data_IF_743608843855
#
_entry.id   IF_743608843855
#
_cell.length_a   1.000
_cell.length_b   1.000
_cell.length_c   1.000
_cell.angle_alpha   90.00
_cell.angle_beta   90.00
_cell.angle_gamma   90.00
#
_symmetry.space_group_name_H-M   'P 1'
#
loop_
_entity.id
_entity.type
_entity.pdbx_description
1 polymer ?
#
# COMPACT_ATOMS: atom_id res chain seq x y z
N UNK A 1 13.39 7.48 -0.98
CA UNK A 1 12.06 7.93 -0.95
C UNK A 1 11.54 7.35 -2.28
N UNK A 2 10.35 7.31 -1.99
CA UNK A 2 9.11 7.16 -3.48
C UNK A 2 9.17 8.55 -4.05
N UNK A 3 9.37 8.65 -5.46
CA UNK A 3 9.65 9.66 -6.39
C UNK A 3 8.36 9.70 -7.46
N UNK A 4 7.98 10.71 -7.87
CA UNK A 4 6.71 10.51 -9.34
C UNK A 4 7.37 9.65 -10.22
N UNK A 5 8.17 9.97 -10.79
CA UNK A 5 9.35 9.67 -11.76
C UNK A 5 9.52 7.62 -11.62
N UNK A 6 9.90 7.80 -10.15
CA UNK A 6 10.43 6.14 -9.60
C UNK A 6 8.71 5.30 -9.78
N UNK A 7 7.39 6.10 -9.45
CA UNK A 7 6.16 5.45 -9.51
C UNK A 7 6.30 5.04 -10.79
N UNK A 8 5.84 5.94 -11.51
CA UNK A 8 5.58 5.80 -13.05
C UNK A 8 6.50 4.99 -14.03
N UNK A 9 7.70 4.31 -13.47
CA UNK A 9 8.71 3.61 -13.59
C UNK A 9 8.83 2.15 -13.23
N UNK A 10 7.74 2.00 -12.29
CA UNK A 10 7.57 0.91 -11.52
C UNK A 10 5.98 0.20 -11.95
N UNK A 11 5.21 1.15 -12.01
CA UNK A 11 3.85 0.93 -11.88
C UNK A 11 3.32 1.21 -13.74
N UNK A 12 2.66 0.06 -13.98
CA UNK A 12 2.15 -0.37 -15.10
C UNK A 12 0.61 0.01 -15.70
N UNK A 13 0.39 0.75 -14.29
CA UNK A 13 -1.52 1.25 -13.61
C UNK A 13 -1.72 2.14 -14.88
N UNK A 14 -2.58 2.19 -15.40
CA UNK A 14 -3.01 3.42 -16.74
C UNK A 14 -3.18 4.89 -16.23
N UNK A 15 -4.25 4.72 -14.70
CA UNK A 15 -4.45 5.75 -13.72
C UNK A 15 -2.94 6.51 -13.29
N UNK A 16 -1.48 5.56 -12.81
CA UNK A 16 -0.62 6.26 -12.49
C UNK A 16 0.13 6.89 -13.14
N UNK A 17 0.05 6.54 -14.99
CA UNK A 17 0.73 6.62 -16.28
C UNK A 17 0.04 7.91 -16.90
N UNK A 18 -1.22 8.06 -16.52
CA UNK A 18 -2.28 9.38 -16.89
C UNK A 18 -2.26 11.04 -16.15
N UNK A 19 -1.60 10.02 -15.10
CA UNK A 19 -1.75 11.19 -13.78
C UNK A 19 -0.89 12.60 -13.93
N UNK A 20 -1.13 13.38 -13.19
CA UNK A 20 0.19 14.47 -13.11
C UNK A 20 0.72 14.12 -12.12
N UNK A 21 1.79 14.89 -12.15
CA UNK A 21 3.02 15.03 -11.21
C UNK A 21 2.15 15.61 -9.81
N UNK A 22 1.23 16.31 -9.52
CA UNK A 22 0.56 16.94 -7.95
C UNK A 22 -0.03 15.78 -7.73
N UNK A 23 -0.77 15.05 -8.46
CA UNK A 23 -1.83 14.14 -8.14
C UNK A 23 -1.11 12.85 -7.62
N UNK A 24 0.36 12.56 -8.35
CA UNK A 24 1.08 11.65 -8.22
C UNK A 24 1.79 11.08 -6.92
N UNK A 25 2.15 12.70 -6.66
CA UNK A 25 3.22 13.27 -5.03
C UNK A 25 2.22 13.20 -3.87
N UNK A 26 0.88 13.46 -4.24
CA UNK A 26 -0.77 13.23 -3.16
C UNK A 26 -0.49 11.71 -2.66
N UNK A 27 -0.76 10.69 -4.12
CA UNK A 27 -1.18 9.83 -3.86
C UNK A 27 0.03 8.72 -3.21
N UNK A 28 1.51 9.22 -3.57
CA UNK A 28 2.55 9.31 -2.83
C UNK A 28 2.59 9.14 -0.87
N UNK A 29 2.04 10.77 -1.21
CA UNK A 29 2.13 11.31 0.27
C UNK A 29 1.04 10.75 1.21
N UNK A 30 -0.26 10.19 0.76
CA UNK A 30 -1.40 9.53 1.18
C UNK A 30 -0.81 8.07 1.77
N UNK A 31 -0.41 7.66 0.56
CA UNK A 31 0.48 6.18 0.67
C UNK A 31 1.06 5.89 1.75
N UNK A 32 2.29 7.20 1.92
CA UNK A 32 3.05 6.99 3.27
C UNK A 32 2.48 6.99 4.71
N UNK A 33 1.42 8.38 4.46
CA UNK A 33 1.05 7.85 5.85
C UNK A 33 0.04 6.93 6.14
N UNK A 34 -0.65 6.13 5.40
CA UNK A 34 -1.23 5.22 5.47
C UNK A 34 -0.50 4.08 6.14
N UNK A 35 0.88 3.54 5.37
CA UNK A 35 1.94 2.95 5.99
C UNK A 35 2.57 3.27 6.84
N UNK A 36 2.89 4.18 7.94
CA UNK A 36 3.07 4.69 8.71
C UNK A 36 2.15 4.65 9.97
N UNK A 37 0.89 4.92 9.59
CA UNK A 37 -0.33 4.18 10.51
C UNK A 37 -0.52 3.14 11.04
N UNK A 38 -0.19 2.31 9.91
CA UNK A 38 -0.16 0.78 9.74
C UNK A 38 1.07 0.09 10.57
N UNK A 39 2.26 0.46 10.19
CA UNK A 39 3.48 0.08 10.94
C UNK A 39 3.36 0.36 12.83
N UNK A 40 4.00 -0.67 13.26
CA UNK A 40 4.23 -1.13 14.94
C UNK A 40 5.59 0.33 14.90
N UNK A 41 6.18 0.59 13.84
CA UNK A 41 7.51 1.79 14.25
C UNK A 41 7.51 2.79 13.15
N UNK A 42 8.47 3.81 13.45
CA UNK A 42 8.62 4.67 12.53
C UNK A 42 8.89 4.59 11.03
N UNK A 43 7.95 5.14 10.28
CA UNK A 43 8.95 4.91 8.67
C UNK A 43 10.21 5.11 8.63
N UNK A 44 11.10 4.24 7.97
CA UNK A 44 12.52 4.55 8.15
C UNK A 44 12.91 5.33 6.87
N UNK A 45 13.90 6.41 6.75
CA UNK A 45 14.28 6.70 6.16
C UNK A 45 15.14 6.12 5.05
N UNK A 46 15.75 4.96 4.96
CA UNK A 46 16.44 4.01 4.50
C UNK A 46 15.38 3.35 3.74
N UNK A 47 14.17 3.21 2.88
CA UNK A 47 13.08 2.38 2.43
C UNK A 47 13.52 1.08 1.73
N UNK A 48 13.59 -0.10 2.21
CA UNK A 48 13.78 -1.72 1.59
C UNK A 48 13.20 -1.60 0.21
N UNK A 49 13.21 -2.98 -0.37
CA UNK A 49 12.86 -3.14 -1.89
C UNK A 49 11.20 -3.42 -1.31
N UNK A 50 10.84 -4.11 -0.45
CA UNK A 50 9.91 -4.59 0.16
C UNK A 50 8.89 -3.47 1.03
N UNK A 51 9.69 -2.71 1.46
CA UNK A 51 8.59 -1.56 1.95
C UNK A 51 8.30 -0.82 1.06
N UNK A 52 9.43 -0.33 -0.22
CA UNK A 52 9.06 0.91 -1.35
C UNK A 52 8.18 -0.21 -2.39
N UNK A 53 7.74 -1.89 -2.33
CA UNK A 53 6.86 -2.42 -2.95
C UNK A 53 5.65 -2.23 -2.36
N UNK A 54 5.64 -2.23 -0.81
CA UNK A 54 4.41 -1.73 -0.32
C UNK A 54 3.99 -0.34 -1.02
N UNK A 55 4.57 0.35 -0.56
CA UNK A 55 4.32 1.83 -0.83
C UNK A 55 3.83 2.15 -2.09
N UNK A 56 4.62 1.72 -3.31
CA UNK A 56 4.06 1.97 -4.46
C UNK A 56 2.81 1.20 -5.30
N UNK A 57 2.19 -0.13 -4.43
CA UNK A 57 0.87 -0.80 -4.15
C UNK A 57 0.17 -0.25 -4.29
N UNK A 58 0.14 0.68 -2.48
CA UNK A 58 -0.83 1.81 -2.11
C UNK A 58 -1.09 2.81 -3.08
N UNK A 59 -0.07 3.44 -3.59
CA UNK A 59 -0.34 4.60 -4.35
C UNK A 59 -1.05 4.30 -6.07
N UNK A 60 -0.57 2.80 -5.95
CA UNK A 60 -1.12 2.37 -7.39
C UNK A 60 -2.72 2.16 -7.07
N UNK A 61 -3.21 2.09 -5.99
CA UNK A 61 -4.48 1.75 -5.07
C UNK A 61 -5.00 2.61 -5.32
N UNK A 62 -4.42 3.59 -4.70
CA UNK A 62 -5.39 5.27 -4.44
C UNK A 62 -5.70 6.13 -6.11
N UNK A 63 -4.35 5.79 -6.56
CA UNK A 63 -4.64 6.55 -8.38
C UNK A 63 -6.07 5.58 -8.93
N UNK A 64 -5.82 4.33 -8.38
CA UNK A 64 -7.46 3.68 -9.23
C UNK A 64 -8.81 3.81 -8.20
N UNK A 65 -8.64 4.56 -7.29
CA UNK A 65 -9.71 4.85 -6.83
C UNK A 65 -10.23 5.89 -7.17
N UNK A 66 -9.43 6.98 -7.66
CA UNK A 66 -9.53 8.50 -7.96
C UNK A 66 -9.88 8.43 -9.71
N UNK A 67 -9.80 7.59 -10.37
CA UNK A 67 -9.80 7.03 -11.71
C UNK A 67 -11.58 7.47 -12.36
N UNK A 68 -11.82 8.17 -13.21
CA UNK A 68 -12.94 8.55 -13.45
C UNK A 68 -13.98 6.92 -13.76
N UNK A 69 -13.09 6.23 -14.50
CA UNK A 69 -13.74 4.85 -15.02
C UNK A 69 -14.57 4.08 -13.13
N UNK A 70 -13.52 4.07 -12.05
CA UNK A 70 -13.47 3.46 -10.87
C UNK A 70 -14.87 4.37 -10.25
N UNK A 71 -14.50 6.32 -9.99
CA UNK A 71 -15.79 6.73 -9.70
C UNK A 71 -17.41 6.74 -10.58
N UNK A 72 -17.27 6.55 -11.89
CA UNK A 72 -18.45 6.09 -12.52
C UNK A 72 -19.43 4.52 -12.14
N UNK A 73 -18.17 4.06 -12.25
CA UNK A 73 -18.76 2.13 -11.55
C UNK A 73 -19.33 2.42 -10.18
N UNK A 74 -18.41 3.11 -9.53
CA UNK A 74 -18.82 3.00 -7.95
C UNK A 74 -20.13 4.05 -7.48
N UNK A 75 -20.38 5.14 -8.54
CA UNK A 75 -21.44 5.97 -8.54
C UNK A 75 -22.64 5.10 -9.08
N UNK A 76 -22.33 4.01 -9.77
CA UNK A 76 -23.54 3.16 -10.70
C UNK A 76 -24.24 2.15 -9.88
N UNK A 77 -23.20 1.73 -8.85
CA UNK A 77 -23.75 0.61 -7.86
C UNK A 77 -22.66 -0.75 -8.53
N UNK A 78 -22.43 -1.00 -9.97
CA UNK A 78 -21.48 -1.77 -10.47
C UNK A 78 -20.56 -2.22 -9.25
N UNK A 79 -19.87 -1.75 -8.47
CA UNK A 79 -18.77 -1.97 -7.87
C UNK A 79 -19.24 -3.00 -6.52
N UNK A 80 -20.57 -2.83 -6.23
CA UNK A 80 -21.09 -3.39 -5.36
C UNK A 80 -21.46 -4.98 -5.40
N UNK A 81 -22.26 -5.28 -6.71
CA UNK A 81 -22.47 -6.17 -7.56
C UNK A 81 -21.87 -7.16 -7.53
N UNK A 82 -20.49 -6.74 -8.39
CA UNK A 82 -19.27 -8.43 -8.19
C UNK A 82 -18.56 -8.10 -6.75
N UNK A 83 -19.10 -9.50 -6.92
CA UNK A 83 -18.12 -10.58 -6.04
C UNK A 83 -16.79 -10.78 -6.33
N UNK A 84 -16.14 -10.03 -7.04
CA UNK A 84 -14.49 -9.58 -7.23
C UNK A 84 -14.43 -8.05 -7.56
N UNK A 85 -15.15 -7.41 -7.38
CA UNK A 85 -14.78 -5.65 -7.48
C UNK A 85 -14.11 -5.47 -6.01
N UNK A 86 -12.67 -4.84 -6.61
CA UNK A 86 -11.94 -4.27 -5.59
C UNK A 86 -12.61 -3.63 -4.99
N UNK A 87 -13.12 -3.55 -3.67
CA UNK A 87 -13.48 -2.60 -2.49
C UNK A 87 -12.58 -2.26 -1.65
N UNK A 88 -11.62 -1.15 -2.51
CA UNK A 88 -10.57 -0.14 -1.94
C UNK A 88 -11.53 0.95 -1.13
N UNK A 89 -12.29 0.27 -0.85
CA UNK A 89 -13.60 1.48 0.58
C UNK A 89 -13.14 0.95 1.74
N UNK A 90 -12.07 0.31 1.99
CA UNK A 90 -11.80 0.11 3.51
C UNK A 90 -10.96 1.33 3.81
N UNK A 91 -11.63 2.31 4.77
CA UNK A 91 -10.81 3.09 5.39
C UNK A 91 -9.53 2.39 6.24
N UNK A 92 -8.41 3.53 5.86
CA UNK A 92 -7.09 2.96 6.77
C UNK A 92 -7.61 2.87 8.48
N UNK A 93 -7.33 1.97 9.60
CA UNK A 93 -6.94 1.66 10.36
C UNK A 93 -6.08 1.24 11.06
N UNK A 94 -5.44 2.72 12.23
CA UNK A 94 -4.44 2.47 12.91
C UNK A 94 -4.04 1.03 13.47
N UNK A 95 -3.03 0.35 13.12
CA UNK A 95 -2.09 -0.54 13.58
C UNK A 95 -3.06 -1.90 12.70
N UNK A 96 -4.06 -1.95 12.02
CA UNK A 96 -4.79 -2.91 11.84
C UNK A 96 -5.07 -3.02 10.13
N UNK A 97 -4.82 -2.05 9.29
CA UNK A 97 -4.96 -1.89 7.58
C UNK A 97 -4.66 -0.80 7.25
N UNK A 98 -4.61 -0.76 6.04
CA UNK A 98 -3.97 0.60 5.69
C UNK A 98 -4.77 0.87 4.18
N UNK A 99 -6.01 -0.09 4.15
CA UNK A 99 -7.49 0.28 3.40
C UNK A 99 -6.88 -0.96 2.09
N UNK A 100 -5.80 -1.49 1.80
CA UNK A 100 -5.30 -2.19 1.22
C UNK A 100 -5.14 -3.82 1.72
N UNK A 101 -5.59 -4.90 0.89
CA UNK A 101 -5.20 -6.87 2.05
C UNK A 101 -4.04 -6.98 1.02
N UNK A 102 -3.79 -6.49 0.06
CA UNK A 102 -2.29 -7.13 -0.45
C UNK A 102 -1.09 -6.10 0.22
N UNK A 103 -1.03 -4.76 0.31
CA UNK A 103 -0.15 -4.10 0.90
C UNK A 103 0.12 -4.35 2.54
N UNK A 104 -1.20 -4.81 3.24
CA UNK A 104 -1.61 -5.22 4.61
C UNK A 104 -0.39 -6.43 4.56
N UNK A 105 -0.27 -7.33 3.22
CA UNK A 105 -0.16 -8.55 3.66
C UNK A 105 1.61 -8.49 3.55
N UNK A 106 2.04 -7.43 2.56
CA UNK A 106 3.55 -7.21 2.57
C UNK A 106 3.70 -6.52 3.58
N UNK A 107 3.10 -5.55 4.16
CA UNK A 107 3.66 -5.09 5.18
C UNK A 107 3.96 -5.77 6.70
N UNK A 108 2.59 -7.34 7.03
CA UNK A 108 2.92 -8.21 7.94
C UNK A 108 4.09 -9.01 7.76
N UNK A 109 4.37 -9.19 6.24
CA UNK A 109 5.42 -9.79 6.35
C UNK A 109 7.11 -9.08 6.41
N UNK A 110 6.67 -7.99 6.18
CA UNK A 110 7.83 -6.89 6.71
C UNK A 110 8.01 -6.79 7.98
N UNK A 111 7.04 -6.49 8.55
CA UNK A 111 7.33 -6.07 9.87
C UNK A 111 8.01 -7.59 11.20
N UNK A 112 6.95 -8.75 10.73
CA UNK A 112 7.62 -10.02 11.09
C UNK A 112 9.13 -9.78 10.42
N UNK A 113 9.49 -10.06 9.57
CA UNK A 113 11.37 -10.10 9.64
C UNK A 113 12.24 -9.33 10.07
N UNK A 114 11.47 -7.71 10.23
CA UNK A 114 12.36 -7.33 11.42
C UNK A 114 12.15 -7.87 13.00
N UNK A 115 11.48 -8.42 13.07
CA UNK A 115 11.35 -9.06 14.19
C UNK A 115 12.17 -10.05 14.67
N UNK A 116 12.14 -10.97 12.94
CA UNK A 116 12.92 -12.15 13.13
C UNK A 116 14.56 -12.38 13.34
N UNK A 117 15.15 -10.47 12.56
CA UNK A 117 16.77 -11.02 12.84
C UNK A 117 17.23 -11.64 12.55
N UNK A 118 18.63 -11.21 12.43
CA UNK A 118 19.38 -12.18 11.12
C UNK A 118 20.00 -13.80 11.70
N UNK A 119 19.61 -14.13 13.02
CA UNK A 119 20.23 -14.16 14.02
C UNK A 119 19.11 -15.74 14.53
N UNK A 120 18.43 -16.43 13.71
CA UNK A 120 17.69 -17.43 13.70
C UNK A 120 18.58 -18.67 13.50
N UNK A 121 19.48 -18.64 13.86
CA UNK A 121 20.57 -19.93 14.04
C UNK A 121 19.66 -20.56 15.84
N UNK A 122 19.34 -20.01 15.76
CA UNK A 122 19.02 -21.12 17.54
C UNK A 122 17.46 -20.20 18.01
N UNK A 123 16.83 -21.11 17.82
CA UNK A 123 15.16 -21.68 17.71
C UNK A 123 15.05 -21.55 19.41
N UNK A 124 15.13 -20.79 20.15
CA UNK A 124 14.88 -20.91 21.70
C UNK A 124 13.38 -20.20 21.70
N UNK A 125 12.25 -21.36 21.67
CA UNK A 125 11.14 -21.04 22.85
C UNK A 125 10.12 -20.11 22.83
N UNK A 126 9.50 -20.01 22.11
CA UNK A 126 7.88 -19.47 22.76
C UNK A 126 6.91 -21.05 22.72
N UNK A 127 7.01 -21.93 24.00
CA UNK A 127 5.70 -22.77 23.95
C UNK A 127 5.03 -21.90 24.58
N UNK A 128 3.97 -22.07 24.04
CA UNK A 128 2.22 -21.76 24.65
C UNK A 128 1.25 -22.73 24.40
#
# INVERSE_FOLDING_TARGET
MLTTTLLKIRSRVSAVQEETGDQLEQYIDDAQTRIELYLPVPFPAMVDKQLLLAWVKLAESLALQDSEEYLASAARGYSAESDGAWTYTRLAVEGKTTGNADVDSILFLWVKKQQSGPDDGNITAYLL
#
